data_IF_984077055471
#
_entry.id   IF_984077055471
#
_cell.length_a   1.000
_cell.length_b   1.000
_cell.length_c   1.000
_cell.angle_alpha   90.00
_cell.angle_beta   90.00
_cell.angle_gamma   90.00
#
_symmetry.space_group_name_H-M   'P 1'
#
loop_
_entity.id
_entity.type
_entity.pdbx_description
1 polymer ?
#
# COMPACT_ATOMS: atom_id res chain seq x y z
N UNK A 1 -10.34 -1.08 -15.63
CA UNK A 1 -9.41 -1.67 -14.85
C UNK A 1 -9.57 -2.95 -14.24
N UNK A 2 -8.88 -4.25 -14.11
CA UNK A 2 -9.26 -5.16 -13.39
C UNK A 2 -8.15 -4.97 -12.03
N UNK A 3 -8.38 -4.91 -11.04
CA UNK A 3 -7.72 -5.33 -9.64
C UNK A 3 -8.18 -6.51 -9.08
N UNK A 4 -7.75 -7.31 -8.92
CA UNK A 4 -7.57 -8.58 -7.61
C UNK A 4 -7.15 -8.32 -6.42
N UNK A 5 -8.42 -8.46 -6.06
CA UNK A 5 -7.97 -8.40 -4.52
C UNK A 5 -7.31 -9.64 -4.00
N UNK A 6 -5.63 -9.41 -3.36
CA UNK A 6 -5.04 -10.32 -3.02
C UNK A 6 -5.34 -10.56 -2.02
N UNK A 7 -6.04 -12.38 -1.42
CA UNK A 7 -6.56 -12.07 0.05
C UNK A 7 -6.13 -11.83 1.25
N UNK A 8 -5.78 -11.03 2.17
CA UNK A 8 -4.86 -10.67 3.20
C UNK A 8 -6.12 -11.20 4.50
N UNK A 9 -5.10 -11.77 4.99
CA UNK A 9 -6.25 -12.40 6.56
C UNK A 9 -6.60 -11.18 6.99
N UNK A 10 -6.11 -10.00 6.92
CA UNK A 10 -6.60 -8.87 7.77
C UNK A 10 -7.90 -8.32 7.09
N UNK A 11 -9.06 -8.33 8.00
CA UNK A 11 -10.28 -7.21 6.90
C UNK A 11 -9.99 -6.06 7.13
N UNK A 12 -9.05 -5.84 7.81
CA UNK A 12 -8.77 -3.99 8.18
C UNK A 12 -7.60 -3.30 6.79
N UNK A 13 -6.61 -4.18 6.10
CA UNK A 13 -5.97 -4.11 4.83
C UNK A 13 -6.36 -4.85 3.82
N UNK A 14 -6.43 -4.09 2.74
CA UNK A 14 -6.50 -4.90 1.43
C UNK A 14 -5.80 -4.12 0.56
N UNK A 15 -4.46 -5.58 -0.24
CA UNK A 15 -4.25 -4.67 -1.43
C UNK A 15 -4.72 -5.49 -2.15
N UNK A 16 -4.87 -4.32 -3.76
CA UNK A 16 -5.23 -4.96 -4.96
C UNK A 16 -4.16 -4.67 -5.92
N UNK A 17 -3.45 -5.46 -6.89
CA UNK A 17 -2.60 -5.44 -7.57
C UNK A 17 -3.15 -5.32 -9.11
N UNK A 18 -2.82 -4.24 -10.09
CA UNK A 18 -3.17 -4.53 -11.52
C UNK A 18 -2.77 -5.99 -11.94
N UNK A 19 -3.31 -5.91 -13.10
CA UNK A 19 -3.59 -7.19 -14.31
C UNK A 19 -2.21 -7.32 -15.21
N UNK A 20 -1.75 -5.82 -15.28
CA UNK A 20 -0.48 -5.44 -15.84
C UNK A 20 0.71 -5.51 -15.34
N UNK A 21 0.78 -5.68 -13.80
CA UNK A 21 2.04 -5.73 -13.35
C UNK A 21 2.86 -4.07 -12.79
N UNK A 22 1.89 -3.15 -13.13
CA UNK A 22 2.80 -2.44 -13.17
C UNK A 22 2.28 -1.30 -11.54
N UNK A 23 1.29 -1.69 -10.95
CA UNK A 23 0.99 -0.68 -9.64
C UNK A 23 0.40 -1.89 -8.74
N UNK A 24 0.34 -1.36 -7.30
CA UNK A 24 -0.44 -2.09 -6.53
C UNK A 24 -1.59 -0.55 -5.59
N UNK A 25 -2.30 -1.41 -5.16
CA UNK A 25 -3.20 -0.38 -4.44
C UNK A 25 -3.31 -0.67 -2.90
N UNK A 26 -2.97 -0.28 -1.95
CA UNK A 26 -3.77 -0.55 -0.71
C UNK A 26 -4.35 0.51 -0.20
N UNK A 27 -5.52 0.18 0.54
CA UNK A 27 -6.59 0.43 1.27
C UNK A 27 -6.85 0.30 2.74
N UNK A 28 -7.05 1.31 3.98
CA UNK A 28 -6.98 0.70 5.13
C UNK A 28 -8.51 0.98 5.23
N UNK A 29 -9.06 -0.22 5.71
CA UNK A 29 -10.77 0.00 5.50
C UNK A 29 -11.54 0.05 7.07
N UNK A 30 -10.50 0.37 8.24
CA UNK A 30 -11.25 1.08 9.39
C UNK A 30 -10.43 2.68 9.49
N UNK A 31 -11.31 3.09 10.06
CA UNK A 31 -11.25 4.59 10.18
C UNK A 31 -9.65 4.93 11.30
N UNK A 32 -9.33 6.32 11.06
CA UNK A 32 -9.13 6.51 9.54
C UNK A 32 -8.95 6.04 8.39
N UNK A 33 -10.03 5.73 7.37
CA UNK A 33 -10.06 4.90 6.17
C UNK A 33 -9.33 5.73 5.30
N UNK A 34 -7.98 5.23 4.30
CA UNK A 34 -7.88 5.74 3.41
C UNK A 34 -7.46 4.69 2.07
N UNK A 35 -7.26 5.30 1.15
CA UNK A 35 -6.77 4.69 -0.43
C UNK A 35 -5.05 5.32 -1.00
N UNK A 36 -4.42 4.42 -1.22
CA UNK A 36 -3.37 5.09 -1.86
C UNK A 36 -3.11 3.92 -2.79
N UNK A 37 -1.63 4.99 -4.04
CA UNK A 37 -0.92 3.53 -5.15
C UNK A 37 0.08 3.60 -4.29
N UNK A 38 0.35 2.37 -4.35
CA UNK A 38 1.50 1.54 -3.71
C UNK A 38 3.07 1.53 -5.13
N UNK A 39 4.28 2.37 -5.04
CA UNK A 39 5.09 1.69 -6.08
C UNK A 39 6.26 1.84 -5.35
N UNK A 40 7.22 1.14 -5.90
CA UNK A 40 8.66 1.09 -5.76
C UNK A 40 9.28 2.39 -5.48
N UNK A 41 10.23 3.06 -4.26
CA UNK A 41 10.92 4.09 -4.49
C UNK A 41 11.44 4.86 -5.55
N UNK A 42 11.85 3.76 -6.15
CA UNK A 42 12.89 4.01 -7.22
C UNK A 42 11.84 4.88 -8.75
N UNK A 43 10.52 4.01 -8.88
CA UNK A 43 9.56 4.23 -9.31
C UNK A 43 8.67 5.47 -9.52
N UNK A 44 8.58 6.41 -8.16
CA UNK A 44 8.49 7.46 -8.10
C UNK A 44 9.02 8.61 -8.53
N UNK A 45 8.30 9.55 -9.93
CA UNK A 45 9.27 10.79 -10.33
C UNK A 45 9.20 11.86 -8.95
N UNK A 46 10.78 12.87 -9.12
CA UNK A 46 10.38 13.84 -7.96
C UNK A 46 9.51 14.66 -7.70
N UNK A 47 8.88 15.12 -9.35
CA UNK A 47 8.01 15.88 -8.53
C UNK A 47 6.87 15.60 -8.14
N UNK A 48 6.41 13.87 -7.61
CA UNK A 48 5.64 13.64 -6.68
C UNK A 48 6.33 13.51 -5.43
N UNK A 49 5.12 14.24 -4.27
CA UNK A 49 5.78 14.28 -2.73
C UNK A 49 4.53 13.31 -2.67
N UNK A 50 5.66 11.96 -2.17
CA UNK A 50 5.09 10.45 -1.75
C UNK A 50 5.59 10.20 -0.25
N UNK A 51 4.21 9.54 0.33
CA UNK A 51 4.48 9.42 1.51
C UNK A 51 5.99 7.79 1.60
N UNK A 52 6.90 8.20 2.09
CA UNK A 52 7.88 7.49 1.52
C UNK A 52 8.21 6.09 2.98
N UNK A 53 8.07 4.92 2.86
CA UNK A 53 8.35 3.57 3.77
C UNK A 53 8.94 3.12 4.02
N UNK A 54 9.81 2.74 5.04
CA UNK A 54 10.96 2.24 5.37
C UNK A 54 11.28 0.94 4.76
N UNK A 55 10.38 0.09 4.24
CA UNK A 55 10.01 -1.34 2.99
C UNK A 55 10.11 -0.77 1.83
N UNK A 56 11.08 0.41 1.44
CA UNK A 56 11.64 0.68 -0.01
C UNK A 56 10.11 0.89 -0.93
N UNK A 57 9.21 1.37 -0.27
CA UNK A 57 8.09 1.48 -1.23
C UNK A 57 7.45 2.89 -0.92
N UNK A 58 6.49 3.72 -1.75
CA UNK A 58 6.41 4.65 -1.71
C UNK A 58 4.41 4.49 -1.65
N UNK A 59 4.05 4.95 -1.01
CA UNK A 59 2.48 5.65 -1.27
C UNK A 59 2.11 6.98 -1.56
N UNK A 60 1.76 6.65 -3.09
CA UNK A 60 1.18 8.24 -3.66
C UNK A 60 -0.19 8.39 -4.21
N UNK A 61 -0.90 9.53 -4.49
CA UNK A 61 -2.20 9.41 -5.14
C UNK A 61 -3.31 9.11 -3.44
N UNK A 62 -2.19 9.62 -2.48
CA UNK A 62 -2.89 9.06 -1.04
C UNK A 62 -4.36 9.54 -0.76
N UNK A 63 -5.66 9.53 -0.61
CA UNK A 63 -6.95 9.98 -0.04
C UNK A 63 -7.36 9.12 1.19
N UNK A 64 -7.73 10.15 2.22
CA UNK A 64 -8.69 9.89 3.14
C UNK A 64 -10.04 10.23 2.78
N UNK A 65 -10.38 8.39 3.23
CA UNK A 65 -11.96 8.51 3.27
C UNK A 65 -13.02 8.80 3.91
N UNK A 66 -12.77 9.36 4.94
CA UNK A 66 -13.67 9.41 5.74
C UNK A 66 -13.92 11.19 6.36
N UNK A 67 -12.88 11.90 5.74
CA UNK A 67 -12.52 13.57 5.92
C UNK A 67 -11.77 13.94 4.56
N UNK A 68 -12.02 15.47 4.22
CA UNK A 68 -11.03 16.12 3.38
C UNK A 68 -9.65 16.55 4.41
N UNK A 69 -9.65 16.61 5.25
CA UNK A 69 -8.60 16.80 5.98
C UNK A 69 -7.45 15.88 6.90
N UNK A 70 -6.17 15.81 6.32
CA UNK A 70 -5.49 14.40 6.98
C UNK A 70 -5.98 14.31 8.99
N UNK A 71 -6.20 13.01 9.30
CA UNK A 71 -6.54 13.03 10.23
C UNK A 71 -5.58 12.87 11.01
N UNK A 72 -5.70 13.13 12.57
CA UNK A 72 -4.63 13.15 14.11
C UNK A 72 -4.15 11.84 13.87
N UNK A 73 -4.70 10.52 13.76
CA UNK A 73 -4.16 9.67 13.45
C UNK A 73 -3.18 8.70 12.09
N UNK A 74 -3.07 9.87 11.45
CA UNK A 74 -2.75 9.04 9.96
C UNK A 74 -1.67 9.00 9.75
N UNK A 75 -0.38 9.54 10.95
CA UNK A 75 1.29 9.05 10.91
C UNK A 75 1.38 7.41 11.59
N UNK A 76 0.25 7.10 12.89
CA UNK A 76 0.24 5.54 13.18
C UNK A 76 -0.22 4.76 12.45
N UNK A 77 -1.46 5.07 11.36
CA UNK A 77 -1.97 4.55 10.08
C UNK A 77 -0.85 4.01 9.14
N UNK A 78 -0.23 5.22 8.68
CA UNK A 78 0.60 4.98 7.81
C UNK A 78 2.21 4.04 8.42
N UNK A 79 2.64 4.80 9.60
CA UNK A 79 3.36 3.25 9.92
C UNK A 79 2.45 1.64 10.02
N UNK A 80 1.82 1.73 10.55
CA UNK A 80 1.00 0.02 10.34
C UNK A 80 0.78 0.02 8.80
N UNK A 81 0.78 0.54 8.11
CA UNK A 81 0.75 0.22 6.37
C UNK A 81 2.12 -0.06 6.16
N UNK A 82 3.16 0.52 6.58
CA UNK A 82 4.79 -0.10 5.95
C UNK A 82 4.80 -1.56 6.80
N UNK A 83 4.35 -1.57 8.33
CA UNK A 83 4.69 -2.77 8.84
C UNK A 83 3.85 -3.98 7.62
N UNK A 84 2.79 -3.60 7.54
CA UNK A 84 1.71 -4.26 6.62
C UNK A 84 2.38 -4.89 5.03
N UNK A 85 2.56 -3.65 4.43
CA UNK A 85 3.44 -3.88 3.24
C UNK A 85 4.93 -4.88 3.17
N UNK A 86 5.48 -4.41 4.33
CA UNK A 86 6.87 -5.20 4.36
C UNK A 86 6.45 -6.87 4.72
N UNK A 87 5.78 -7.03 5.42
CA UNK A 87 5.32 -8.35 5.67
C UNK A 87 4.69 -9.05 4.66
N UNK A 88 4.07 -8.21 3.71
CA UNK A 88 3.25 -8.73 2.18
C UNK A 88 4.32 -9.17 1.16
N UNK A 89 5.26 -8.10 1.01
CA UNK A 89 6.41 -7.90 0.53
C UNK A 89 7.73 -9.19 0.55
N UNK A 90 7.49 -9.38 1.62
CA UNK A 90 8.68 -10.93 2.51
C UNK A 90 7.41 -12.52 1.85
N UNK A 91 6.34 -12.09 2.05
CA UNK A 91 5.76 -13.62 1.58
C UNK A 91 5.64 -13.74 0.23
N UNK A 92 5.55 -12.43 -0.87
CA UNK A 92 5.67 -12.35 -1.90
C UNK A 92 7.12 -13.04 -2.74
N UNK A 93 7.81 -12.44 -1.91
CA UNK A 93 9.33 -13.03 -2.14
C UNK A 93 9.44 -14.41 -1.92
N UNK A 94 8.92 -14.73 -0.54
CA UNK A 94 9.13 -16.76 -0.08
C UNK A 94 8.23 -17.30 -1.12
N UNK A 95 7.06 -17.00 -2.10
CA UNK A 95 6.63 -17.48 -2.90
C UNK A 95 7.40 -17.65 -4.16
N UNK A 96 7.82 -16.87 -4.50
CA UNK A 96 8.56 -16.96 -6.06
C UNK A 96 10.19 -17.50 -5.81
N UNK A 97 10.68 -17.48 -4.79
CA UNK A 97 11.33 -18.64 -4.43
C UNK A 97 11.22 -19.67 -3.71
N UNK A 98 9.83 -20.54 -4.12
CA UNK A 98 9.57 -21.85 -3.82
C UNK A 98 9.47 -22.13 -5.20
N UNK A 99 9.27 -21.69 -6.10
CA UNK A 99 8.87 -21.57 -7.41
C UNK A 99 10.15 -21.61 -8.50
N UNK A 100 10.71 -21.77 -7.71
CA UNK A 100 12.04 -21.34 -8.59
C UNK A 100 12.89 -22.63 -8.46
#
# INVERSE_FOLDING_TARGET
MSIYLVRDPSPEWLIGQDIAGGDAWLMHNRSPRFVARVRPLSAVPDSDLPVRLECGMALTELRWLDTTQVPARAADVIHRADRHLSRWMQQQLTRVSRAA
#
